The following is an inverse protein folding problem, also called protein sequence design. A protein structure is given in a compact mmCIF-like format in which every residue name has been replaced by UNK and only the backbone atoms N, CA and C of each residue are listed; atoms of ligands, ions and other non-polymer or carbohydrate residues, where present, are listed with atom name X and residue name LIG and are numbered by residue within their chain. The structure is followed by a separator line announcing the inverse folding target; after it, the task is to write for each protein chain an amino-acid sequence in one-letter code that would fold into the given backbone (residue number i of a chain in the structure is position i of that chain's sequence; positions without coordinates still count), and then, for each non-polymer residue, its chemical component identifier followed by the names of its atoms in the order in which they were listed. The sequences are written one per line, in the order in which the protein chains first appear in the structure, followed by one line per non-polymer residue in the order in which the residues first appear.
data_IF_274566787431
#
_entry.id   IF_274566787431
#
_cell.length_a   1.000
_cell.length_b   1.000
_cell.length_c   1.000
_cell.angle_alpha   90.00
_cell.angle_beta   90.00
_cell.angle_gamma   90.00
#
_symmetry.space_group_name_H-M   'P 1'
#
loop_
_entity.id
_entity.type
_entity.pdbx_description
1 polymer ?
#
# COMPACT_ATOMS: atom_id res chain seq x y z
N UNK A 1 15.39 -0.46 -17.96
CA UNK A 1 14.97 0.08 -16.85
C UNK A 1 15.03 0.17 -15.95
N UNK A 2 15.47 0.62 -14.32
CA UNK A 2 15.55 -0.58 -13.61
C UNK A 2 14.48 0.30 -12.16
N UNK A 3 13.82 -1.05 -11.89
CA UNK A 3 13.12 -0.20 -10.55
C UNK A 3 14.40 -0.42 -9.76
N UNK A 4 14.53 0.92 -9.04
CA UNK A 4 15.52 0.88 -7.40
C UNK A 4 14.22 0.63 -6.55
N UNK A 5 14.92 -0.67 -6.20
CA UNK A 5 14.12 -1.29 -5.04
C UNK A 5 14.89 -1.21 -3.46
N UNK A 6 14.17 0.25 -3.26
CA UNK A 6 14.77 0.29 -1.62
C UNK A 6 14.21 -0.50 -1.06
N UNK A 7 14.13 -2.03 -0.88
CA UNK A 7 13.59 -2.63 0.20
C UNK A 7 14.62 -2.13 1.41
N UNK A 8 14.03 -1.83 2.53
CA UNK A 8 14.74 -1.86 4.02
C UNK A 8 13.92 -2.56 4.98
N UNK A 9 14.38 -4.02 5.35
CA UNK A 9 13.85 -4.82 6.47
C UNK A 9 13.86 -4.13 7.82
N UNK A 10 13.01 -3.16 8.24
CA UNK A 10 12.45 -2.49 9.83
C UNK A 10 13.07 -3.24 10.60
N UNK A 11 12.81 -4.75 10.69
CA UNK A 11 13.28 -5.36 11.72
C UNK A 11 15.11 -5.16 11.96
N UNK A 12 15.63 -5.40 11.15
CA UNK A 12 17.08 -5.66 11.21
C UNK A 12 17.71 -4.25 11.87
N UNK A 13 18.52 -4.29 13.23
CA UNK A 13 19.16 -3.21 13.95
C UNK A 13 20.20 -2.40 13.24
N UNK A 14 20.91 -3.38 12.10
CA UNK A 14 21.73 -3.36 11.12
C UNK A 14 21.15 -3.32 10.21
N UNK A 15 20.14 -2.62 9.71
CA UNK A 15 20.16 -2.67 7.94
C UNK A 15 20.63 -1.18 7.89
N UNK A 16 21.18 -1.06 6.62
CA UNK A 16 22.38 -0.09 5.81
C UNK A 16 21.05 0.89 5.64
N UNK A 17 21.09 2.35 6.75
CA UNK A 17 20.41 2.90 6.84
C UNK A 17 21.16 4.72 6.08
N UNK A 18 20.10 4.93 4.96
CA UNK A 18 21.05 6.36 4.56
C UNK A 18 21.43 7.57 5.49
N UNK A 19 20.99 7.75 6.40
CA UNK A 19 21.04 8.49 7.84
C UNK A 19 20.11 8.10 9.11
N UNK A 20 20.46 8.62 10.08
CA UNK A 20 20.13 8.63 11.19
C UNK A 20 18.24 9.01 11.25
N UNK A 21 18.17 10.29 10.51
CA UNK A 21 16.87 10.98 10.41
C UNK A 21 15.59 10.25 9.75
N UNK A 22 16.41 9.81 8.58
CA UNK A 22 15.69 8.85 7.76
C UNK A 22 15.16 7.41 8.18
N UNK A 23 15.90 6.82 9.32
CA UNK A 23 15.34 5.81 10.24
C UNK A 23 14.43 5.91 11.12
N UNK A 24 14.75 7.05 11.84
CA UNK A 24 13.73 7.66 12.99
C UNK A 24 12.43 7.85 11.98
N UNK A 25 12.23 8.60 10.85
CA UNK A 25 10.87 8.49 10.32
C UNK A 25 10.32 7.45 9.49
N UNK A 26 11.00 6.59 9.15
CA UNK A 26 10.65 4.90 8.63
C UNK A 26 10.17 4.28 9.66
N UNK A 27 10.69 4.49 11.08
CA UNK A 27 10.55 3.41 11.74
C UNK A 27 9.16 4.07 12.43
N UNK A 28 9.05 5.66 13.21
CA UNK A 28 7.59 6.59 13.33
C UNK A 28 6.69 6.00 12.23
N UNK A 29 6.59 6.11 10.70
CA UNK A 29 6.09 5.82 10.02
C UNK A 29 5.76 4.02 9.78
N UNK A 30 6.50 3.25 9.92
CA UNK A 30 5.85 1.75 10.47
C UNK A 30 5.23 1.67 11.82
N UNK A 31 5.70 2.11 12.28
CA UNK A 31 4.73 1.86 14.35
C UNK A 31 3.57 2.26 13.80
N UNK A 32 3.43 3.31 13.16
CA UNK A 32 1.77 3.59 12.60
C UNK A 32 0.73 2.92 12.19
N UNK A 33 1.57 2.56 10.83
CA UNK A 33 0.67 1.73 9.92
C UNK A 33 0.48 -0.16 10.29
N UNK A 34 1.82 -0.24 11.26
CA UNK A 34 1.05 -1.24 12.36
C UNK A 34 0.68 -1.72 13.08
N UNK A 35 0.38 -0.63 14.01
CA UNK A 35 -0.93 0.10 15.14
C UNK A 35 -2.22 0.18 13.65
N UNK A 36 -2.28 0.80 12.70
CA UNK A 36 -3.48 0.61 12.10
C UNK A 36 -3.80 -0.64 11.38
N UNK A 37 -2.83 -1.79 10.87
CA UNK A 37 -3.11 -2.99 10.41
C UNK A 37 -3.79 -3.61 11.29
N UNK A 38 -3.46 -3.68 12.34
CA UNK A 38 -3.83 -4.51 13.81
C UNK A 38 -5.36 -3.58 13.50
N UNK A 39 -5.68 -2.94 13.98
CA UNK A 39 -6.69 -1.96 14.25
C UNK A 39 -7.65 -3.08 13.21
N UNK A 40 -7.70 -2.77 11.64
CA UNK A 40 -7.88 -3.42 10.66
C UNK A 40 -8.76 -4.66 10.77
N UNK A 41 -7.18 -5.78 11.46
CA UNK A 41 -7.53 -6.93 11.27
C UNK A 41 -8.26 -7.12 12.83
N UNK A 42 -8.56 -6.80 13.65
CA UNK A 42 -9.46 -6.75 14.56
C UNK A 42 -11.10 -6.21 14.22
N UNK A 43 -11.24 -5.34 13.37
CA UNK A 43 -12.00 -4.87 13.25
C UNK A 43 -13.24 -6.28 12.09
N UNK A 44 -11.85 -6.72 11.40
CA UNK A 44 -12.51 -7.52 10.23
C UNK A 44 -12.85 -8.88 11.09
N UNK A 45 -12.14 -8.63 11.56
CA UNK A 45 -12.56 -10.55 12.68
C UNK A 45 -13.53 -9.96 13.40
N UNK A 46 -13.95 -9.22 13.48
CA UNK A 46 -15.06 -8.57 15.05
C UNK A 46 -16.14 -9.16 13.55
N UNK A 47 -16.12 -8.37 12.79
CA UNK A 47 -17.51 -8.45 11.54
C UNK A 47 -17.84 -9.73 11.07
N UNK A 48 -16.44 -10.73 10.90
CA UNK A 48 -16.45 -11.97 10.39
C UNK A 48 -17.40 -12.88 11.62
N UNK A 49 -16.97 -12.43 12.71
CA UNK A 49 -17.93 -12.95 13.54
C UNK A 49 -19.04 -12.98 13.78
N UNK A 50 -20.26 -11.64 13.52
CA UNK A 50 -20.90 -11.29 13.53
C UNK A 50 -21.67 -11.74 11.97
N UNK A 51 -21.12 -11.63 10.97
CA UNK A 51 -21.56 -12.12 9.99
C UNK A 51 -21.66 -13.68 9.60
N UNK A 52 -20.71 -14.73 10.46
CA UNK A 52 -20.46 -15.97 10.11
C UNK A 52 -22.32 -16.36 10.07
N UNK A 53 -22.65 -16.51 9.02
CA UNK A 53 -22.70 -18.46 8.90
C UNK A 53 -21.55 -18.99 8.74
N UNK A 54 -21.20 -19.82 10.41
CA UNK A 54 -20.23 -20.78 10.23
C UNK A 54 -19.72 -21.55 8.99
N UNK A 55 -18.06 -21.29 8.68
CA UNK A 55 -17.76 -22.19 7.47
C UNK A 55 -18.31 -23.18 7.61
N UNK A 56 -18.74 -24.13 7.47
CA UNK A 56 -19.65 -25.55 7.08
C UNK A 56 -18.46 -26.12 7.63
N UNK A 57 -18.27 -26.66 8.93
CA UNK A 57 -17.31 -27.92 9.36
C UNK A 57 -17.28 -28.47 8.33
N UNK A 58 -17.96 -29.27 7.42
CA UNK A 58 -17.95 -30.16 6.41
C UNK A 58 -16.33 -30.11 5.65
N UNK A 59 -15.68 -30.93 6.08
CA UNK A 59 -14.40 -31.48 5.67
C UNK A 59 -13.22 -30.49 4.64
N UNK A 60 -12.42 -29.61 5.56
CA UNK A 60 -11.35 -29.66 4.59
C UNK A 60 -10.68 -31.45 4.53
N UNK A 61 -11.21 -31.48 3.06
CA UNK A 61 -10.55 -32.59 2.57
C UNK A 61 -8.89 -32.32 2.81
N UNK A 62 -8.75 -32.74 3.51
CA UNK A 62 -7.01 -32.68 3.50
C UNK A 62 -6.50 -33.79 2.53
N UNK A 63 -6.25 -33.42 1.06
CA UNK A 63 -5.71 -34.15 0.37
C UNK A 63 -4.09 -34.10 0.74
N UNK A 64 -3.70 -35.05 1.43
CA UNK A 64 -2.66 -35.73 2.02
C UNK A 64 -2.34 -36.36 3.22
N UNK A 65 -2.55 -37.63 2.42
CA UNK A 65 -2.74 -38.95 3.46
C UNK A 65 -2.10 -38.90 5.07
N UNK A 66 -2.36 -38.29 6.03
CA UNK A 66 -1.78 -38.38 7.19
C UNK A 66 -2.62 -39.38 7.75
N UNK A 67 -2.71 -40.63 7.82
CA UNK A 67 -3.35 -41.60 8.47
C UNK A 67 -2.64 -41.79 9.95
N UNK A 68 -3.70 -41.07 10.95
CA UNK A 68 -4.20 -41.01 12.40
C UNK A 68 -4.27 -42.44 12.41
N UNK A 69 -3.64 -43.19 12.89
CA UNK A 69 -3.80 -44.43 14.00
C UNK A 69 -5.19 -44.35 14.45
N UNK A 70 -6.34 -44.74 14.32
CA UNK A 70 -7.17 -45.22 15.29
C UNK A 70 -6.62 -46.11 16.31
N UNK A 71 -5.89 -45.77 17.46
CA UNK A 71 -6.13 -46.05 18.58
C UNK A 71 -7.03 -46.65 19.01
N UNK A 72 -7.43 -47.87 19.57
CA UNK A 72 -8.57 -48.50 20.40
C UNK A 72 -8.90 -48.02 21.63
N UNK A 73 -9.53 -47.00 22.39
CA UNK A 73 -9.70 -46.88 23.70
C UNK A 73 -10.87 -47.23 24.15
N UNK A 74 -10.86 -48.42 24.82
CA UNK A 74 -11.86 -49.28 25.51
C UNK A 74 -12.63 -48.04 26.40
N UNK A 75 -13.73 -48.30 26.72
CA UNK A 75 -15.01 -47.59 27.31
C UNK A 75 -14.22 -46.73 28.87
N UNK A 76 -14.37 -45.92 29.00
CA UNK A 76 -14.37 -45.17 30.51
C UNK A 76 -16.19 -44.04 30.23
N UNK A 77 -16.86 -44.67 31.43
CA UNK A 77 -17.78 -44.08 30.97
C UNK A 77 -17.92 -42.29 31.91
N UNK A 78 -17.40 -41.10 31.14
CA UNK A 78 -17.62 -40.47 31.78
C UNK A 78 -18.99 -39.25 31.67
N UNK A 79 -19.31 -38.98 33.08
CA UNK A 79 -20.58 -37.91 32.88
C UNK A 79 -20.23 -37.05 31.80
N UNK A 80 -21.66 -36.86 31.07
CA UNK A 80 -21.76 -36.05 30.20
C UNK A 80 -21.93 -34.67 30.49
N UNK A 81 -21.26 -34.04 31.05
CA UNK A 81 -21.36 -32.29 30.95
C UNK A 81 -21.42 -32.45 29.61
N UNK A 82 -22.41 -31.73 28.23
CA UNK A 82 -22.26 -31.30 27.75
C UNK A 82 -21.48 -30.15 27.75
N UNK A 83 -20.01 -29.57 27.43
CA UNK A 83 -18.77 -28.85 27.23
C UNK A 83 -19.47 -28.42 26.13
N UNK A 84 -20.47 -28.07 24.89
CA UNK A 84 -20.12 -27.07 24.28
C UNK A 84 -18.91 -26.81 24.01
N UNK A 85 -18.36 -26.68 22.98
CA UNK A 85 -17.01 -26.44 23.22
C UNK A 85 -16.95 -25.23 22.56
N UNK A 86 -16.68 -24.17 23.28
CA UNK A 86 -17.19 -22.41 23.22
C UNK A 86 -16.02 -22.38 22.19
N UNK A 87 -16.37 -21.98 21.05
CA UNK A 87 -16.30 -21.23 19.93
C UNK A 87 -15.31 -20.78 20.18
N UNK A 88 -13.58 -20.59 19.64
CA UNK A 88 -12.72 -20.31 19.97
C UNK A 88 -13.11 -18.74 19.65
N UNK A 89 -12.78 -17.44 20.78
CA UNK A 89 -13.45 -16.09 20.11
C UNK A 89 -12.81 -15.86 19.03
N UNK A 90 -12.53 -15.27 18.05
CA UNK A 90 -12.61 -15.24 16.82
C UNK A 90 -11.63 -14.14 17.19
N UNK A 91 -12.20 -13.19 18.07
CA UNK A 91 -11.42 -11.62 18.41
C UNK A 91 -9.97 -12.11 19.00
N UNK A 92 -10.00 -12.96 19.27
CA UNK A 92 -8.86 -13.79 20.22
C UNK A 92 -7.58 -14.47 19.07
N UNK A 93 -8.39 -15.37 18.23
CA UNK A 93 -7.81 -15.65 16.89
C UNK A 93 -7.35 -14.60 16.22
N UNK A 94 -7.33 -13.33 16.00
CA UNK A 94 -6.97 -12.33 14.99
C UNK A 94 -5.86 -11.68 16.03
N UNK A 95 -6.21 -11.57 17.51
CA UNK A 95 -5.12 -11.01 18.04
C UNK A 95 -4.06 -11.58 18.26
N UNK A 96 -4.28 -13.12 18.16
CA UNK A 96 -3.25 -14.33 18.56
C UNK A 96 -2.57 -14.43 17.05
N UNK A 97 -2.78 -14.29 16.08
CA UNK A 97 -2.77 -14.43 14.57
C UNK A 97 -1.67 -13.50 14.37
N UNK A 98 -1.76 -11.64 15.07
CA UNK A 98 -1.28 -10.80 15.48
C UNK A 98 0.07 -10.95 16.00
N UNK A 99 -0.05 -11.71 17.37
CA UNK A 99 0.84 -11.47 18.37
C UNK A 99 2.08 -12.65 18.34
N UNK A 100 2.34 -13.59 16.93
CA UNK A 100 2.32 -14.55 16.76
C UNK A 100 2.66 -15.59 17.81
N UNK A 101 1.48 -16.40 17.88
CA UNK A 101 1.22 -17.70 19.02
C UNK A 101 2.51 -18.73 19.02
N UNK A 102 3.35 -18.86 19.40
CA UNK A 102 3.92 -19.49 20.26
C UNK A 102 5.71 -19.34 19.62
N UNK A 103 6.79 -19.27 20.59
CA UNK A 103 8.05 -19.25 19.85
C UNK A 103 8.68 -20.19 18.91
N UNK A 104 7.80 -21.00 18.99
CA UNK A 104 8.09 -22.46 17.99
C UNK A 104 7.84 -21.86 16.58
N UNK A 105 7.09 -21.03 16.84
CA UNK A 105 6.27 -21.33 15.17
C UNK A 105 6.46 -19.71 14.65
N UNK A 106 7.20 -19.72 13.19
CA UNK A 106 7.85 -18.95 12.53
C UNK A 106 6.42 -17.80 12.63
N UNK A 107 6.90 -16.42 12.90
CA UNK A 107 5.90 -15.81 13.04
C UNK A 107 5.23 -15.38 11.81
N UNK A 108 4.42 -15.87 11.94
CA UNK A 108 3.35 -15.33 10.54
C UNK A 108 3.12 -13.72 10.33
N UNK A 109 3.29 -13.18 11.61
CA UNK A 109 3.36 -11.41 12.12
C UNK A 109 4.63 -10.84 11.69
N UNK A 110 5.41 -11.16 11.11
CA UNK A 110 6.52 -10.21 10.70
C UNK A 110 5.97 -8.54 9.74
N UNK A 111 5.81 -7.97 9.99
CA UNK A 111 5.15 -6.87 9.07
C UNK A 111 6.74 -6.27 8.62
N UNK A 112 6.85 -6.14 7.16
CA UNK A 112 7.68 -5.13 6.53
C UNK A 112 7.51 -3.84 6.03
N UNK A 113 7.84 -2.65 6.03
CA UNK A 113 8.05 -1.68 4.96
C UNK A 113 8.70 -1.46 4.12
N UNK A 114 8.25 -1.64 2.69
CA UNK A 114 8.74 -1.53 1.27
C UNK A 114 8.87 -0.27 1.03
N UNK A 115 9.67 0.17 0.48
CA UNK A 115 9.66 1.72 0.28
C UNK A 115 10.36 1.82 -1.39
N UNK A 116 9.23 2.57 -1.98
CA UNK A 116 9.22 2.55 -3.76
C UNK A 116 9.43 3.68 -3.96
N UNK A 117 10.67 3.73 -5.02
CA UNK A 117 10.51 4.77 -6.08
C UNK A 117 10.06 4.19 -7.50
N UNK A 118 9.33 4.98 -8.22
CA UNK A 118 9.04 4.59 -9.39
C UNK A 118 9.44 5.71 -10.55
N UNK A 119 10.62 5.72 -11.40
CA UNK A 119 10.90 6.49 -11.85
C UNK A 119 9.97 6.83 -13.12
N UNK A 120 9.66 8.21 -13.51
CA UNK A 120 8.69 8.20 -14.26
C UNK A 120 9.63 8.71 -15.81
N UNK A 121 9.13 7.73 -16.75
CA UNK A 121 9.39 7.11 -18.26
C UNK A 121 9.99 8.19 -19.13
N UNK A 122 10.68 8.56 -19.47
CA UNK A 122 11.11 9.97 -21.11
C UNK A 122 10.09 9.67 -21.79
N UNK A 123 10.01 8.71 -22.08
CA UNK A 123 8.91 8.32 -23.53
C UNK A 123 7.67 8.10 -23.57
N UNK A 124 6.94 8.53 -24.12
CA UNK A 124 5.13 8.64 -24.06
C UNK A 124 4.52 7.52 -24.04
N UNK A 125 5.13 6.39 -24.05
CA UNK A 125 4.44 5.31 -23.65
C UNK A 125 3.93 5.07 -22.84
N UNK A 126 3.20 4.67 -22.30
CA UNK A 126 2.68 3.94 -20.40
C UNK A 126 3.54 2.73 -20.18
N UNK A 127 3.96 2.59 -19.18
CA UNK A 127 4.18 1.45 -19.45
C UNK A 127 4.01 0.58 -17.87
N UNK A 128 4.04 -0.67 -17.39
CA UNK A 128 3.92 -1.16 -16.19
C UNK A 128 5.37 -0.95 -15.76
N UNK A 129 5.47 -0.41 -14.62
CA UNK A 129 5.90 -0.40 -13.81
C UNK A 129 6.50 -1.38 -12.62
N UNK A 130 5.07 -1.92 -12.30
CA UNK A 130 4.78 -3.13 -11.64
C UNK A 130 3.25 -3.91 -12.00
N UNK A 131 4.12 -5.21 -12.74
CA UNK A 131 2.86 -5.87 -13.48
C UNK A 131 1.74 -6.34 -12.31
N UNK A 132 0.65 -6.56 -13.04
CA UNK A 132 -0.48 -7.19 -12.27
C UNK A 132 -0.34 -8.47 -11.27
N UNK A 133 -0.35 -8.08 -9.97
CA UNK A 133 0.06 -9.17 -8.78
C UNK A 133 -0.66 -9.57 -7.50
N UNK A 134 -0.71 -10.17 -6.69
CA UNK A 134 -1.45 -10.24 -5.70
C UNK A 134 -0.09 -10.35 -4.42
N UNK A 135 -0.34 -9.45 -2.76
CA UNK A 135 0.49 -9.62 -2.53
C UNK A 135 0.39 -11.21 -1.23
N UNK A 136 1.49 -11.54 -0.86
CA UNK A 136 1.24 -13.00 -0.18
C UNK A 136 1.23 -12.76 1.45
N UNK A 137 0.68 -11.61 1.69
CA UNK A 137 0.68 -11.26 3.28
C UNK A 137 -0.79 -11.19 4.05
N UNK A 138 -0.68 -10.50 5.45
CA UNK A 138 -2.56 -10.74 5.33
C UNK A 138 -2.92 -9.28 4.72
N UNK A 139 -2.25 -7.83 5.38
CA UNK A 139 -2.96 -6.84 4.55
C UNK A 139 -1.84 -6.77 4.04
N UNK A 140 -2.24 -5.35 2.93
CA UNK A 140 -0.82 -4.35 2.08
C UNK A 140 -1.29 -2.92 3.04
N UNK A 141 -0.30 -2.10 3.67
CA UNK A 141 -1.32 -0.24 3.48
C UNK A 141 -0.08 0.56 3.06
N UNK A 142 -0.93 1.29 2.74
CA UNK A 142 -0.34 2.16 1.39
C UNK A 142 -0.66 3.53 1.72
N UNK A 143 0.31 4.39 2.22
CA UNK A 143 -0.23 5.60 2.15
C UNK A 143 -0.24 6.31 0.97
N UNK A 144 -1.22 6.91 0.72
CA UNK A 144 -1.79 7.92 -0.15
C UNK A 144 -0.93 9.05 -0.30
N UNK A 145 0.34 9.40 -0.92
CA UNK A 145 0.87 10.70 -0.86
C UNK A 145 -0.09 11.48 -2.29
N UNK A 146 -0.28 12.64 -2.09
CA UNK A 146 -0.89 13.75 -3.12
C UNK A 146 0.44 14.08 -4.56
N UNK A 147 -0.35 13.64 -5.34
CA UNK A 147 0.40 13.39 -6.62
C UNK A 147 1.22 12.48 -6.82
N UNK A 148 1.29 11.27 -6.06
CA UNK A 148 1.54 9.95 -6.86
C UNK A 148 -0.03 9.52 -7.55
N UNK A 149 0.56 9.19 -8.76
CA UNK A 149 -0.46 8.32 -9.96
C UNK A 149 0.33 7.22 -10.67
N UNK A 150 -0.75 5.97 -10.73
CA UNK A 150 -0.40 4.89 -11.33
C UNK A 150 -0.67 3.91 -11.00
N UNK A 151 -1.14 3.54 -9.40
CA UNK A 151 -1.72 2.70 -8.72
C UNK A 151 -3.44 2.34 -9.00
N UNK A 152 -2.94 0.91 -9.44
CA UNK A 152 -4.13 0.54 -10.30
C UNK A 152 -4.98 -0.92 -9.41
N UNK A 153 -5.89 -1.07 -9.08
CA UNK A 153 -7.05 -2.10 -8.79
C UNK A 153 -7.58 -2.85 -9.43
N UNK A 154 -7.46 -3.85 -9.66
CA UNK A 154 -8.34 -5.08 -10.49
C UNK A 154 -9.97 -5.31 -9.76
N UNK A 155 -10.94 -4.14 -10.56
CA UNK A 155 -12.27 -4.88 -9.64
C UNK A 155 -13.02 -6.25 -10.38
N UNK A 156 -13.03 -6.81 -9.56
CA UNK A 156 -13.77 -7.71 -10.17
C UNK A 156 -15.39 -8.21 -10.35
N UNK A 157 -15.74 -6.61 -9.61
CA UNK A 157 -17.32 -6.55 -9.52
C UNK A 157 -17.12 -5.67 -11.11
N UNK A 158 -16.31 -4.92 -11.77
CA UNK A 158 -16.72 -4.50 -12.75
C UNK A 158 -16.05 -5.22 -14.03
N UNK A 159 -14.62 -5.74 -13.73
CA UNK A 159 -14.22 -6.07 -14.58
C UNK A 159 -12.94 -5.35 -15.26
N UNK A 160 -12.90 -4.28 -14.56
CA UNK A 160 -11.80 -2.96 -14.98
C UNK A 160 -10.83 -2.55 -13.81
N UNK A 161 -10.12 -2.08 -14.40
CA UNK A 161 -8.98 -1.47 -13.30
C UNK A 161 -9.64 -0.07 -12.92
N UNK A 162 -9.40 -0.21 -11.48
CA UNK A 162 -9.59 1.02 -11.15
C UNK A 162 -8.53 2.16 -10.37
N UNK A 163 -8.50 3.35 -11.00
CA UNK A 163 -6.99 3.97 -10.62
C UNK A 163 -7.69 4.57 -9.31
N UNK A 164 -6.49 4.45 -8.33
CA UNK A 164 -6.49 4.73 -6.89
C UNK A 164 -7.10 6.08 -6.90
N UNK A 165 -6.06 7.23 -7.43
CA UNK A 165 -6.22 8.55 -7.63
C UNK A 165 -7.27 9.09 -7.32
N UNK A 166 -8.17 8.77 -8.72
CA UNK A 166 -9.41 9.13 -9.05
C UNK A 166 -10.38 8.93 -8.39
N UNK A 167 -10.45 8.46 -7.11
CA UNK A 167 -11.31 8.07 -6.32
C UNK A 167 -11.24 9.19 -4.98
N UNK A 168 -10.42 9.80 -4.77
CA UNK A 168 -10.15 10.77 -3.38
C UNK A 168 -11.49 12.13 -3.40
N UNK A 169 -11.98 12.03 -2.26
CA UNK A 169 -12.92 13.50 -2.22
C UNK A 169 -12.00 14.49 -2.47
N UNK A 170 -12.05 15.37 -3.33
CA UNK A 170 -11.25 16.91 -2.93
C UNK A 170 -11.20 17.58 -1.68
N UNK A 171 -12.44 17.05 -0.60
CA UNK A 171 -12.56 17.56 0.27
C UNK A 171 -11.37 17.22 1.41
N UNK A 172 -10.62 15.80 0.60
CA UNK A 172 -9.45 15.23 1.72
C UNK A 172 -8.10 15.73 1.75
N UNK A 173 -7.95 17.40 1.25
CA UNK A 173 -6.67 17.65 1.54
C UNK A 173 -6.47 18.31 2.59
N UNK A 174 -5.29 17.62 3.15
CA UNK A 174 -4.44 17.23 4.22
C UNK A 174 -4.86 16.59 5.27
N UNK A 175 -5.44 15.62 5.23
CA UNK A 175 -5.80 14.30 5.69
C UNK A 175 -4.96 12.86 5.08
N UNK A 176 -4.18 12.27 5.93
CA UNK A 176 -3.33 10.98 5.49
C UNK A 176 -4.45 10.08 5.00
N UNK A 177 -4.44 9.62 3.95
CA UNK A 177 -5.21 8.44 3.76
C UNK A 177 -4.46 6.85 3.30
N UNK A 178 -4.92 5.78 3.87
CA UNK A 178 -4.08 4.62 3.38
C UNK A 178 -5.41 3.88 2.78
N UNK A 179 -4.60 3.39 2.01
CA UNK A 179 -5.37 2.21 1.22
C UNK A 179 -4.56 0.88 1.98
N UNK A 180 -5.85 -0.03 2.24
CA UNK A 180 -5.97 -1.04 2.60
C UNK A 180 -6.24 -2.34 2.19
N UNK A 181 -5.19 -2.82 1.62
CA UNK A 181 -5.60 -4.04 0.20
C UNK A 181 -5.27 -5.54 1.13
N UNK A 182 -6.00 -6.58 0.93
CA UNK A 182 -6.20 -7.95 1.66
C UNK A 182 -5.52 -8.64 0.48
N UNK A 183 -4.27 -9.24 1.23
CA UNK A 183 -3.09 -10.38 0.67
C UNK A 183 -3.88 -11.74 0.55
N UNK A 184 -2.97 -12.67 0.23
CA UNK A 184 -3.07 -14.00 -0.27
C UNK A 184 -3.14 -14.66 1.42
N UNK A 185 -2.93 -14.64 1.95
CA UNK A 185 -2.61 -15.03 3.34
C UNK A 185 -3.89 -14.94 3.92
N UNK A 186 -4.52 -13.39 4.19
CA UNK A 186 -6.00 -12.86 4.44
C UNK A 186 -7.02 -13.95 3.88
N UNK A 187 -6.88 -13.93 2.32
CA UNK A 187 -7.62 -14.99 1.74
C UNK A 187 -8.19 -16.66 2.37
N UNK A 188 -6.71 -17.09 2.18
CA UNK A 188 -6.15 -18.16 2.95
C UNK A 188 -7.20 -18.53 4.20
N UNK A 189 -7.13 -17.29 5.51
CA UNK A 189 -7.21 -17.64 6.70
C UNK A 189 -8.81 -17.41 7.38
N UNK A 190 -9.32 -16.62 5.76
CA UNK A 190 -10.71 -16.35 6.28
C UNK A 190 -11.73 -16.86 5.12
N UNK A 191 -10.82 -18.13 5.33
CA UNK A 191 -11.62 -19.18 3.91
C UNK A 191 -12.34 -18.89 2.74
N UNK A 192 -11.44 -18.16 1.99
CA UNK A 192 -11.75 -17.22 1.00
C UNK A 192 -12.88 -16.42 0.73
N UNK A 193 -13.16 -15.75 2.33
CA UNK A 193 -14.46 -14.97 2.35
C UNK A 193 -13.74 -13.54 2.36
N UNK A 194 -12.63 -13.58 2.49
CA UNK A 194 -11.99 -12.17 1.74
C UNK A 194 -10.85 -12.44 0.45
N UNK A 195 -11.19 -11.52 -0.76
CA UNK A 195 -10.75 -11.93 -1.53
C UNK A 195 -9.28 -10.83 -2.07
N UNK A 196 -8.06 -11.68 -2.30
CA UNK A 196 -7.05 -11.19 -2.57
C UNK A 196 -7.25 -9.63 -3.42
N UNK A 197 -6.36 -8.68 -3.36
CA UNK A 197 -6.34 -7.65 -3.95
C UNK A 197 -5.55 -7.56 -5.22
N UNK A 198 -5.81 -8.05 -6.44
CA UNK A 198 -4.91 -7.77 -7.94
C UNK A 198 -4.80 -6.10 -7.67
N UNK A 199 -3.26 -5.96 -7.61
CA UNK A 199 -3.03 -5.04 -7.76
C UNK A 199 -1.58 -4.38 -9.05
N UNK A 200 -1.59 -2.93 -9.25
CA UNK A 200 -0.58 -2.78 -10.33
C UNK A 200 -0.22 -1.64 -10.26
N UNK A 201 1.29 -0.98 -10.73
CA UNK A 201 1.60 0.44 -11.16
C UNK A 201 1.88 0.67 -12.27
N UNK A 202 1.29 1.48 -13.07
CA UNK A 202 1.27 1.94 -14.30
C UNK A 202 2.09 3.14 -14.34
N UNK A 203 3.00 3.98 -14.56
CA UNK A 203 3.25 5.37 -14.53
C UNK A 203 3.19 5.82 -16.04
N UNK A 204 2.46 6.86 -16.00
CA UNK A 204 2.10 7.78 -17.19
C UNK A 204 3.53 8.75 -17.73
N UNK A 205 3.45 8.59 -18.81
CA UNK A 205 4.92 9.64 -19.51
C UNK A 205 4.45 10.96 -18.73
N UNK A 206 5.12 11.47 -18.23
CA UNK A 206 4.42 13.04 -18.26
C UNK A 206 4.47 13.57 -19.21
N UNK A 207 3.83 14.16 -20.05
CA UNK A 207 2.89 14.88 -20.85
C UNK A 207 3.62 16.28 -20.11
N UNK A 208 5.27 16.60 -21.01
CA UNK A 208 5.25 17.82 -20.96
C UNK A 208 4.68 18.69 -22.06
N UNK A 209 3.57 19.55 -20.98
CA UNK A 209 2.91 20.02 -21.81
C UNK A 209 3.90 20.99 -22.33
N UNK A 210 3.98 21.27 -24.30
CA UNK A 210 4.69 22.27 -25.03
C UNK A 210 3.41 23.06 -24.53
N UNK A 211 4.35 23.86 -23.61
CA UNK A 211 3.69 25.26 -23.72
C UNK A 211 4.57 25.99 -24.49
N UNK A 212 4.69 25.75 -25.99
CA UNK A 212 4.51 26.58 -26.62
C UNK A 212 3.35 27.95 -26.71
N UNK A 213 3.95 28.63 -25.63
CA UNK A 213 3.49 30.23 -26.08
C UNK A 213 3.49 30.02 -27.53
N UNK A 214 2.56 30.23 -28.07
CA UNK A 214 1.91 30.75 -29.39
C UNK A 214 2.32 32.28 -29.17
N UNK A 215 3.62 32.26 -29.62
CA UNK A 215 4.42 33.99 -29.57
C UNK A 215 3.45 34.10 -30.73
N UNK A 216 2.43 34.52 -30.51
CA UNK A 216 1.97 35.86 -31.81
C UNK A 216 2.59 36.45 -32.26
N UNK A 217 3.25 36.44 -33.29
CA UNK A 217 3.45 37.22 -33.93
C UNK A 217 3.03 38.27 -34.31
N UNK A 218 3.29 39.55 -33.33
CA UNK A 218 2.97 40.94 -33.60
C UNK A 218 3.06 41.04 -34.91
N UNK A 219 1.73 40.98 -35.35
CA UNK A 219 1.48 41.92 -37.10
C UNK A 219 2.39 43.29 -36.76
N UNK A 220 2.95 43.57 -37.62
CA UNK A 220 4.13 44.43 -37.95
C UNK A 220 2.94 45.52 -37.86
N UNK A 221 3.49 46.89 -36.89
CA UNK A 221 3.31 47.75 -36.95
C UNK A 221 4.24 48.89 -37.73
N UNK A 222 4.37 49.70 -38.61
CA UNK A 222 5.59 49.99 -38.70
C UNK A 222 6.08 51.38 -38.27
N UNK A 223 7.01 51.73 -38.31
CA UNK A 223 7.88 52.56 -37.65
C UNK A 223 7.95 54.00 -38.14
N UNK A 224 6.81 54.54 -37.31
CA UNK A 224 7.01 56.35 -37.88
C UNK A 224 8.33 57.03 -37.28
N UNK A 225 9.34 57.40 -37.92
CA UNK A 225 10.09 58.55 -37.91
C UNK A 225 9.38 59.91 -37.43
N UNK A 226 9.82 60.40 -36.59
CA UNK A 226 10.71 61.54 -35.73
C UNK A 226 11.07 61.43 -34.72
N UNK A 227 11.73 62.58 -34.55
CA UNK A 227 12.27 63.32 -33.22
C UNK A 227 12.82 63.00 -31.70
N UNK A 228 14.36 63.18 -32.17
CA UNK A 228 15.44 63.51 -31.62
C UNK A 228 15.10 64.17 -30.64
N UNK A 229 15.49 64.09 -29.49
CA UNK A 229 15.87 65.61 -28.39
C UNK A 229 16.53 65.23 -27.32
N UNK A 230 17.97 65.13 -27.55
CA UNK A 230 19.14 65.59 -27.01
C UNK A 230 18.65 65.74 -25.29
N UNK A 231 19.23 64.99 -24.43
CA UNK A 231 20.00 66.07 -23.18
C UNK A 231 20.76 65.05 -22.30
N UNK A 232 21.94 65.21 -22.54
CA UNK A 232 22.71 65.70 -21.18
C UNK A 232 23.20 64.75 -20.04
N UNK A 233 24.66 64.46 -19.70
CA UNK A 233 25.35 64.40 -18.90
C UNK A 233 24.90 64.09 -17.83
N UNK A 234 25.58 62.97 -16.88
CA UNK A 234 26.07 63.25 -15.40
C UNK A 234 26.50 61.72 -15.12
N UNK A 235 28.05 61.44 -15.51
CA UNK A 235 29.35 61.79 -14.38
C UNK A 235 29.29 60.59 -13.72
N UNK A 236 30.12 59.70 -13.65
CA UNK A 236 30.62 58.81 -12.30
C UNK A 236 30.89 59.47 -11.52
N UNK A 237 31.45 59.12 -9.92
CA UNK A 237 32.70 58.49 -9.54
C UNK A 237 32.46 57.38 -8.80
N UNK A 238 32.74 56.07 -8.97
CA UNK A 238 34.22 55.84 -8.12
C UNK A 238 34.42 55.07 -6.91
N UNK A 239 34.79 54.33 -6.56
CA UNK A 239 35.35 53.78 -5.08
C UNK A 239 34.70 53.87 -3.87
N UNK A 240 34.65 52.92 -2.97
CA UNK A 240 35.78 52.47 -1.92
C UNK A 240 35.40 50.85 -1.23
N UNK A 241 35.11 49.79 -0.98
CA UNK A 241 36.48 49.56 -0.80
C UNK A 241 36.34 47.90 -0.11
#
# INVERSE_FOLDING_TARGET
MGKELFQVRLSDPKAPWPSHDFREICDRCFSTLHELGETCLVALGSYLCDHRHAPNSNKVETEEGVKCKKGDQKGSKSDGSDDKGKCPDWRDFWTNLCKGCSASDFPLSSSLLDLFHYNTPSNSCPRDSCSAHTDYNLLTLIPRSLGASGLEVFSWKTGHWDKIEASLPSSSLGRLSVLVLPGESLRIVSGKFVSAAVHRVVVEAQHFGSSGEARTKGQGDDPKEEDAKENKKNSLPSDRG
#
